data_IF_254410034680
#
_entry.id   IF_254410034680
#
_cell.length_a   1.000
_cell.length_b   1.000
_cell.length_c   1.000
_cell.angle_alpha   90.00
_cell.angle_beta   90.00
_cell.angle_gamma   90.00
#
_symmetry.space_group_name_H-M   'P 1'
#
loop_
_entity.id
_entity.type
_entity.pdbx_description
1 polymer ?
#
# COMPACT_ATOMS: atom_id res chain seq x y z
N UNK A 1 21.79 -5.02 -11.62
CA UNK A 1 20.93 -5.44 -10.62
C UNK A 1 20.29 -4.59 -9.60
N UNK A 2 20.59 -4.12 -8.62
CA UNK A 2 20.05 -2.92 -7.89
C UNK A 2 20.11 -1.63 -8.46
N UNK A 3 20.64 -1.46 -9.58
CA UNK A 3 20.21 -0.11 -10.22
C UNK A 3 19.31 -0.46 -11.25
N UNK A 4 18.82 -1.41 -11.38
CA UNK A 4 17.33 -1.78 -12.20
C UNK A 4 16.02 -1.18 -12.06
N UNK A 5 16.47 -1.94 -10.59
CA UNK A 5 15.08 -1.55 -9.66
C UNK A 5 14.52 0.00 -9.36
N UNK A 6 15.73 0.59 -9.32
CA UNK A 6 15.41 2.34 -9.15
C UNK A 6 15.55 2.88 -10.24
N UNK A 7 15.98 2.62 -11.36
CA UNK A 7 15.67 2.68 -12.92
C UNK A 7 14.47 3.00 -13.40
N UNK A 8 13.70 1.50 -12.97
CA UNK A 8 12.09 1.63 -13.48
C UNK A 8 11.28 2.80 -12.45
N UNK A 9 12.06 3.14 -11.35
CA UNK A 9 11.29 4.00 -10.34
C UNK A 9 11.80 5.29 -10.40
N UNK A 10 12.64 5.63 -11.99
CA UNK A 10 12.43 7.01 -11.65
C UNK A 10 11.62 8.03 -12.52
N UNK A 11 11.18 7.55 -13.24
CA UNK A 11 9.55 7.94 -13.73
C UNK A 11 8.31 8.53 -12.56
N UNK A 12 8.16 7.49 -11.71
CA UNK A 12 7.08 7.54 -10.58
C UNK A 12 8.08 8.50 -9.77
N UNK A 13 9.21 8.99 -9.26
CA UNK A 13 9.93 9.61 -8.58
C UNK A 13 9.73 10.87 -9.19
N UNK A 14 9.72 11.36 -10.35
CA UNK A 14 9.35 12.77 -11.50
C UNK A 14 8.35 13.23 -11.37
N UNK A 15 7.19 12.02 -11.06
CA UNK A 15 5.71 12.53 -11.20
C UNK A 15 5.53 12.40 -9.79
N UNK A 16 6.29 12.23 -8.82
CA UNK A 16 6.10 12.72 -7.19
C UNK A 16 4.91 11.87 -6.78
N UNK A 17 4.75 10.38 -7.43
CA UNK A 17 4.03 9.13 -7.21
C UNK A 17 4.84 8.17 -5.88
N UNK A 18 6.17 8.21 -5.85
CA UNK A 18 6.90 7.17 -5.33
C UNK A 18 6.65 7.29 -3.79
N UNK A 19 6.00 6.54 -2.81
CA UNK A 19 6.13 6.20 -1.46
C UNK A 19 7.26 7.07 -0.41
N UNK A 20 7.51 7.55 -0.14
CA UNK A 20 8.00 8.66 0.91
C UNK A 20 9.33 7.24 1.35
N UNK A 21 9.30 5.87 1.78
CA UNK A 21 10.37 5.06 2.04
C UNK A 21 11.19 5.44 1.09
N UNK A 22 10.52 4.89 -0.03
CA UNK A 22 11.18 3.95 -1.80
C UNK A 22 11.77 5.43 -1.96
N UNK A 23 11.20 6.54 -1.97
CA UNK A 23 11.88 8.07 -2.03
C UNK A 23 12.85 8.13 -1.24
N UNK A 24 13.27 8.02 -0.22
CA UNK A 24 14.45 8.00 0.83
C UNK A 24 15.71 6.77 -0.14
N UNK A 25 15.11 5.75 -0.09
CA UNK A 25 15.99 5.09 -0.86
C UNK A 25 16.77 5.12 -2.18
N UNK A 26 15.70 5.56 -2.79
CA UNK A 26 16.30 5.87 -4.14
C UNK A 26 17.00 7.22 -4.46
N UNK A 27 16.57 7.78 -3.08
CA UNK A 27 18.05 9.49 -3.18
C UNK A 27 19.52 9.07 -2.75
N UNK A 28 19.29 7.72 -1.76
CA UNK A 28 20.50 7.44 -1.18
C UNK A 28 21.63 6.56 -2.00
N UNK A 29 20.46 5.98 -3.12
CA UNK A 29 21.58 5.57 -4.13
C UNK A 29 21.64 6.21 -5.12
N UNK A 30 20.99 7.42 -5.82
CA UNK A 30 21.32 8.50 -6.26
C UNK A 30 22.28 9.21 -6.32
N UNK A 31 22.80 9.10 -4.81
CA UNK A 31 23.87 9.97 -3.89
C UNK A 31 25.07 9.18 -4.55
N UNK A 32 25.03 7.88 -4.96
CA UNK A 32 26.18 6.55 -4.78
C UNK A 32 26.27 6.51 -6.31
N UNK A 33 25.51 6.67 -6.92
CA UNK A 33 25.64 5.72 -8.51
C UNK A 33 25.65 7.00 -9.34
N UNK A 34 26.47 7.22 -10.04
CA UNK A 34 26.60 8.21 -11.63
C UNK A 34 25.93 7.72 -12.51
N UNK A 35 25.51 6.50 -12.35
CA UNK A 35 24.43 6.11 -13.89
C UNK A 35 23.14 6.23 -13.56
N UNK A 36 22.60 6.50 -12.50
CA UNK A 36 21.38 6.62 -12.31
C UNK A 36 20.98 7.97 -11.78
N UNK A 37 21.93 8.54 -12.12
CA UNK A 37 21.87 10.62 -11.95
C UNK A 37 21.90 10.95 -13.00
N UNK A 38 22.66 10.26 -14.09
CA UNK A 38 23.11 10.70 -15.68
C UNK A 38 21.72 10.17 -16.05
N UNK A 39 21.10 8.97 -16.12
CA UNK A 39 19.42 8.92 -16.34
C UNK A 39 18.41 9.63 -16.19
N UNK A 40 18.60 10.15 -14.69
CA UNK A 40 17.52 10.84 -14.20
C UNK A 40 17.79 12.46 -14.69
N UNK A 41 18.50 13.33 -14.88
CA UNK A 41 19.18 14.12 -15.85
C UNK A 41 18.50 13.62 -17.37
N UNK A 42 18.76 13.14 -17.86
CA UNK A 42 18.18 12.44 -19.52
C UNK A 42 16.79 12.83 -19.61
N UNK A 43 16.11 12.13 -18.59
CA UNK A 43 14.59 12.35 -18.69
C UNK A 43 14.07 13.65 -18.09
N UNK A 44 14.95 14.27 -17.65
CA UNK A 44 14.16 15.70 -16.62
C UNK A 44 14.96 16.91 -17.98
N UNK A 45 15.53 16.44 -18.97
CA UNK A 45 15.76 17.39 -20.37
C UNK A 45 14.66 17.11 -20.56
N UNK A 46 14.41 15.58 -21.35
CA UNK A 46 13.34 15.27 -22.09
C UNK A 46 12.24 15.89 -22.17
N UNK A 47 11.82 16.17 -20.45
CA UNK A 47 10.51 16.66 -19.79
C UNK A 47 10.67 17.97 -20.25
N UNK A 48 11.47 19.16 -19.82
CA UNK A 48 12.18 20.02 -20.06
C UNK A 48 11.82 20.81 -21.93
N UNK A 49 12.28 19.27 -22.22
CA UNK A 49 12.18 19.97 -24.39
C UNK A 49 10.54 19.87 -24.36
N UNK A 50 9.93 19.20 -23.79
CA UNK A 50 7.90 18.28 -23.79
C UNK A 50 7.59 19.97 -23.27
N UNK A 51 7.92 20.36 -22.29
CA UNK A 51 7.27 21.84 -21.93
C UNK A 51 7.29 23.04 -22.44
N UNK A 52 8.63 23.16 -23.23
CA UNK A 52 8.58 24.25 -24.25
C UNK A 52 7.72 24.29 -25.71
N UNK A 53 7.05 23.05 -25.67
CA UNK A 53 6.11 22.92 -26.59
C UNK A 53 4.72 24.47 -26.61
N UNK A 54 4.61 25.30 -27.49
CA UNK A 54 3.11 25.98 -27.35
C UNK A 54 2.13 25.31 -27.06
N UNK A 55 1.57 25.06 -25.97
CA UNK A 55 0.04 23.97 -25.49
C UNK A 55 -0.80 24.96 -25.67
N UNK A 56 -2.10 25.07 -26.68
CA UNK A 56 -3.37 25.96 -27.10
C UNK A 56 -4.03 25.81 -25.97
N UNK A 57 -4.19 27.23 -25.56
CA UNK A 57 -5.03 27.65 -24.30
C UNK A 57 -6.84 26.94 -24.87
N UNK A 58 -7.23 26.36 -23.81
CA UNK A 58 -8.45 25.85 -24.44
C UNK A 58 -9.52 26.64 -24.25
N UNK A 59 -10.36 26.74 -25.18
CA UNK A 59 -11.83 28.15 -25.50
C UNK A 59 -12.60 28.15 -23.95
N UNK A 60 -12.88 29.13 -23.70
CA UNK A 60 -14.31 29.47 -22.85
C UNK A 60 -15.35 28.45 -22.88
N UNK A 61 -15.63 28.20 -24.10
CA UNK A 61 -17.09 27.35 -24.28
C UNK A 61 -16.39 25.62 -23.98
N UNK A 62 -15.12 25.46 -24.14
CA UNK A 62 -14.82 23.86 -23.39
C UNK A 62 -14.25 24.15 -21.79
N UNK A 63 -14.49 24.67 -21.47
CA UNK A 63 -13.98 24.82 -19.79
C UNK A 63 -15.41 24.83 -19.46
N UNK A 64 -16.64 25.78 -20.08
CA UNK A 64 -18.16 25.95 -19.54
C UNK A 64 -18.29 24.37 -19.72
N UNK A 65 -18.27 23.42 -21.24
CA UNK A 65 -18.88 22.44 -21.05
C UNK A 65 -18.01 21.52 -20.03
N UNK A 66 -16.62 21.27 -19.35
CA UNK A 66 -16.07 20.84 -18.59
C UNK A 66 -16.14 20.97 -16.84
N UNK A 67 -16.36 21.96 -16.88
CA UNK A 67 -17.52 22.60 -15.50
C UNK A 67 -18.66 21.72 -15.42
N UNK A 68 -19.35 22.11 -16.60
CA UNK A 68 -21.02 21.12 -16.88
C UNK A 68 -20.62 19.59 -16.03
N UNK A 69 -20.05 18.90 -17.11
CA UNK A 69 -19.29 17.51 -16.62
C UNK A 69 -19.40 17.28 -15.40
N UNK A 70 -18.40 17.78 -14.51
CA UNK A 70 -17.72 18.19 -13.33
C UNK A 70 -19.05 17.88 -12.50
N UNK A 71 -19.52 19.06 -12.59
CA UNK A 71 -20.67 19.62 -11.52
C UNK A 71 -21.89 18.19 -11.73
N UNK A 72 -21.96 18.00 -13.61
CA UNK A 72 -22.82 16.64 -13.09
C UNK A 72 -22.42 15.01 -12.43
N UNK A 73 -20.96 14.88 -12.51
CA UNK A 73 -20.73 14.21 -11.97
C UNK A 73 -20.55 13.92 -10.13
N UNK A 74 -20.23 15.20 -10.31
CA UNK A 74 -20.54 15.59 -8.37
C UNK A 74 -22.01 15.32 -8.29
N UNK A 75 -22.72 15.75 -8.48
CA UNK A 75 -24.02 15.70 -8.28
C UNK A 75 -24.79 14.49 -8.19
N UNK A 76 -24.26 13.57 -9.39
CA UNK A 76 -24.19 12.24 -9.47
C UNK A 76 -24.01 11.32 -7.50
N UNK A 77 -24.09 12.55 -6.79
CA UNK A 77 -24.43 11.84 -5.10
C UNK A 77 -26.00 11.17 -5.37
N UNK A 78 -25.93 9.56 -4.83
CA UNK A 78 -26.86 8.54 -5.06
C UNK A 78 -28.39 9.04 -4.19
N UNK A 79 -29.44 9.19 -5.05
CA UNK A 79 -30.05 9.69 -4.56
C UNK A 79 -30.62 9.49 -2.54
N UNK A 80 -30.20 8.28 -2.54
CA UNK A 80 -30.59 7.07 -0.73
C UNK A 80 -29.10 8.04 -0.45
N UNK A 81 -28.45 8.98 -1.03
CA UNK A 81 -26.95 9.41 0.36
C UNK A 81 -28.16 10.61 0.93
N UNK A 82 -28.80 11.36 0.27
CA UNK A 82 -29.42 12.47 0.77
C UNK A 82 -30.80 12.10 1.52
N UNK A 83 -31.22 10.92 1.05
CA UNK A 83 -32.22 10.37 1.70
C UNK A 83 -31.76 9.98 2.90
N UNK A 84 -30.75 9.29 3.34
CA UNK A 84 -30.22 8.80 4.63
C UNK A 84 -29.82 9.33 5.32
N UNK A 85 -29.11 10.71 4.37
CA UNK A 85 -28.22 11.94 5.92
C UNK A 85 -29.41 12.33 6.60
N UNK A 86 -30.52 12.72 5.96
CA UNK A 86 -32.07 13.32 6.22
C UNK A 86 -32.60 12.42 7.22
N UNK A 87 -32.58 11.25 7.00
CA UNK A 87 -33.36 10.17 7.91
C UNK A 87 -32.38 10.09 9.40
N UNK A 88 -31.02 10.11 9.02
CA UNK A 88 -30.02 9.95 10.58
C UNK A 88 -29.92 11.47 11.07
N UNK A 89 -30.16 12.72 10.56
CA UNK A 89 -30.07 13.75 11.00
C UNK A 89 -31.53 13.65 11.87
N UNK A 90 -32.61 13.51 11.44
CA UNK A 90 -33.74 12.99 12.08
C UNK A 90 -34.07 12.11 13.31
N UNK A 91 -32.81 10.86 13.07
CA UNK A 91 -32.86 10.08 14.03
C UNK A 91 -31.71 10.71 15.04
N UNK A 92 -30.59 11.64 15.25
CA UNK A 92 -30.25 12.04 16.07
C UNK A 92 -30.93 13.41 16.71
N UNK A 93 -31.86 13.93 15.88
CA UNK A 93 -31.83 15.16 16.63
C UNK A 93 -33.46 14.60 17.66
N UNK A 94 -33.66 13.37 17.54
CA UNK A 94 -34.72 12.72 18.41
C UNK A 94 -34.15 12.38 19.68
N UNK A 95 -34.31 12.65 21.21
CA UNK A 95 -33.87 12.56 21.96
C UNK A 95 -33.52 11.09 22.15
N UNK A 96 -34.30 10.12 21.48
CA UNK A 96 -34.53 8.59 22.17
C UNK A 96 -33.13 7.75 21.63
N UNK A 97 -31.91 7.92 20.83
CA UNK A 97 -30.93 7.18 20.73
C UNK A 97 -30.22 7.85 21.83
N UNK A 98 -30.08 8.79 22.23
CA UNK A 98 -29.03 9.20 23.33
C UNK A 98 -29.55 8.61 25.18
N UNK A 99 -30.71 8.15 24.87
CA UNK A 99 -31.63 7.54 25.98
C UNK A 99 -31.10 6.68 26.13
N UNK A 100 -31.03 5.86 25.14
CA UNK A 100 -30.49 4.20 25.06
C UNK A 100 -29.06 4.29 24.62
N UNK A 101 -28.45 4.58 24.19
CA UNK A 101 -26.86 4.58 25.03
C UNK A 101 -26.53 4.78 25.72
N UNK A 102 -27.16 5.96 26.70
CA UNK A 102 -27.30 6.09 27.67
C UNK A 102 -27.66 4.78 29.04
N UNK A 103 -28.46 4.08 28.96
CA UNK A 103 -29.19 3.21 29.20
C UNK A 103 -28.23 2.18 29.21
N UNK A 104 -27.43 2.19 28.40
CA UNK A 104 -26.86 0.79 27.83
C UNK A 104 -25.23 0.87 28.59
N UNK A 105 -24.64 2.13 28.64
CA UNK A 105 -23.58 2.87 29.35
C UNK A 105 -23.56 2.38 30.98
N UNK A 106 -24.95 3.24 31.17
CA UNK A 106 -25.44 2.84 32.74
C UNK A 106 -25.27 1.38 33.10
N UNK A 107 -26.13 0.46 32.18
CA UNK A 107 -25.87 -0.80 32.89
C UNK A 107 -25.15 -1.89 32.41
N UNK A 108 -23.72 -1.39 31.38
CA UNK A 108 -22.91 -1.89 31.34
C UNK A 108 -21.60 -1.09 32.62
N UNK A 109 -21.98 -0.39 32.86
CA UNK A 109 -21.15 0.57 34.22
C UNK A 109 -21.65 -0.73 35.20
N UNK A 110 -22.93 -0.59 35.50
CA UNK A 110 -23.60 -1.55 36.80
C UNK A 110 -23.27 -2.87 36.71
N UNK A 111 -22.84 -3.77 35.75
CA UNK A 111 -22.70 -4.59 35.44
C UNK A 111 -21.04 -4.75 36.00
N UNK A 112 -20.21 -3.72 35.16
CA UNK A 112 -18.97 -4.12 35.62
C UNK A 112 -18.31 -3.70 36.96
N UNK A 113 -19.27 -2.41 37.44
CA UNK A 113 -19.13 -2.08 39.20
C UNK A 113 -19.20 -2.83 39.80
N UNK A 114 -20.55 -4.13 39.48
CA UNK A 114 -20.97 -5.37 40.80
C UNK A 114 -19.35 -6.38 40.50
N UNK A 115 -19.86 -6.83 39.19
CA UNK A 115 -18.55 -7.96 38.85
C UNK A 115 -16.80 -7.26 39.77
N UNK A 116 -16.85 -6.26 39.55
CA UNK A 116 -15.67 -5.72 40.06
C UNK A 116 -15.95 -5.80 42.04
N UNK A 117 -16.78 -5.27 42.39
CA UNK A 117 -17.25 -5.09 43.82
C UNK A 117 -17.17 -6.73 44.64
N UNK A 118 -17.37 -7.55 44.15
CA UNK A 118 -17.63 -9.60 44.12
C UNK A 118 -16.28 -9.39 43.62
N UNK A 119 -15.50 -9.40 44.90
CA UNK A 119 -14.11 -9.84 44.97
C UNK A 119 -14.10 -11.07 44.30
N UNK A 120 -13.46 -11.31 43.35
CA UNK A 120 -13.06 -13.10 42.81
C UNK A 120 -12.48 -13.89 44.30
N UNK A 121 -13.11 -14.32 44.61
CA UNK A 121 -12.95 -15.32 45.55
C UNK A 121 -11.54 -16.08 44.87
N UNK A 122 -9.96 -15.51 45.43
CA UNK A 122 -8.51 -16.24 44.74
C UNK A 122 -8.86 -17.57 45.09
N UNK A 123 -8.91 -18.13 44.28
CA UNK A 123 -8.55 -19.52 44.13
C UNK A 123 -7.03 -19.39 44.92
N UNK A 124 -6.97 -20.47 45.60
CA UNK A 124 -5.71 -20.69 46.30
C UNK A 124 -4.65 -20.66 45.35
N UNK A 125 -3.53 -19.98 45.62
CA UNK A 125 -2.25 -19.96 44.82
C UNK A 125 -1.74 -21.12 44.77
N UNK A 126 -2.13 -22.25 44.66
CA UNK A 126 -1.87 -23.83 44.76
C UNK A 126 -1.20 -24.58 43.32
N UNK A 127 -0.56 -23.64 42.08
CA UNK A 127 0.25 -24.25 40.95
C UNK A 127 0.20 -23.00 39.95
N UNK A 128 1.70 -22.36 40.83
CA UNK A 128 2.29 -21.46 39.69
C UNK A 128 3.08 -23.30 38.39
N UNK A 129 1.94 -23.35 37.65
CA UNK A 129 2.49 -24.27 36.64
C UNK A 129 2.61 -23.07 35.27
N UNK A 130 4.24 -22.53 35.98
CA UNK A 130 4.18 -21.27 35.24
C UNK A 130 5.89 -21.38 34.62
N UNK A 131 6.05 -22.21 34.11
CA UNK A 131 7.24 -22.81 33.25
C UNK A 131 6.53 -23.63 31.78
N UNK A 132 5.52 -24.15 31.89
CA UNK A 132 5.66 -24.51 30.50
C UNK A 132 4.75 -23.46 29.34
N UNK A 133 4.15 -22.19 29.62
CA UNK A 133 3.73 -21.53 28.64
C UNK A 133 4.73 -20.15 27.94
N UNK A 134 6.04 -20.46 28.64
CA UNK A 134 7.06 -19.66 27.94
C UNK A 134 7.82 -19.97 26.82
N UNK A 135 7.11 -21.10 26.14
CA UNK A 135 7.67 -22.02 24.76
C UNK A 135 7.01 -22.24 24.10
N UNK A 136 6.20 -20.58 24.04
CA UNK A 136 5.42 -20.70 22.72
C UNK A 136 5.76 -19.04 22.31
N UNK A 137 7.38 -19.35 21.60
CA UNK A 137 7.82 -18.22 20.92
C UNK A 137 9.23 -18.99 20.01
N UNK A 138 8.79 -20.32 19.72
CA UNK A 138 9.04 -20.83 18.44
C UNK A 138 8.39 -21.34 17.57
N UNK A 139 7.26 -19.69 16.89
CA UNK A 139 6.65 -20.01 15.64
C UNK A 139 7.01 -19.18 15.00
N UNK A 140 8.45 -19.03 14.78
CA UNK A 140 9.06 -18.72 13.47
C UNK A 140 9.72 -19.71 12.30
N UNK A 141 8.40 -20.36 12.22
CA UNK A 141 7.56 -21.59 11.41
C UNK A 141 7.45 -20.59 9.76
N UNK A 142 6.59 -19.43 10.34
CA UNK A 142 5.77 -18.78 9.03
C UNK A 142 6.37 -17.64 8.14
N UNK A 143 7.94 -17.43 8.40
CA UNK A 143 9.07 -17.00 7.40
C UNK A 143 9.18 -17.86 6.58
N UNK A 144 9.56 -19.29 6.56
CA UNK A 144 9.48 -19.87 5.76
C UNK A 144 9.27 -20.05 4.49
N UNK A 145 7.74 -19.42 4.57
CA UNK A 145 6.74 -19.36 3.15
C UNK A 145 6.94 -18.41 2.11
N UNK A 146 8.77 -18.07 1.74
CA UNK A 146 8.76 -17.08 0.82
C UNK A 146 10.22 -18.16 -0.02
N UNK A 147 9.98 -19.33 0.03
CA UNK A 147 10.32 -20.28 -1.04
C UNK A 147 9.79 -20.57 -2.31
N UNK A 148 9.14 -19.71 -2.89
CA UNK A 148 8.20 -19.70 -4.29
C UNK A 148 9.91 -19.16 -5.11
N UNK A 149 10.45 -19.78 -5.47
CA UNK A 149 11.70 -20.22 -6.34
C UNK A 149 11.72 -21.38 -7.16
N UNK A 150 10.83 -22.40 -7.10
CA UNK A 150 11.09 -23.70 -7.54
C UNK A 150 9.99 -23.40 -8.69
N UNK A 151 10.87 -22.65 -9.88
CA UNK A 151 11.10 -23.30 -11.43
C UNK A 151 12.20 -22.87 -11.92
N UNK A 152 12.98 -22.86 -11.60
CA UNK A 152 14.42 -23.07 -12.66
C UNK A 152 15.18 -23.95 -12.77
N UNK A 153 14.47 -25.29 -12.77
CA UNK A 153 14.64 -26.68 -13.08
C UNK A 153 14.87 -26.62 -15.02
N UNK A 154 15.38 -25.69 -15.45
CA UNK A 154 14.72 -25.86 -16.96
C UNK A 154 16.37 -24.88 -17.67
N UNK A 155 17.06 -24.81 -17.10
CA UNK A 155 18.62 -24.20 -17.93
C UNK A 155 19.75 -25.02 -17.68
N UNK A 156 20.16 -25.86 -17.12
CA UNK A 156 20.72 -27.02 -17.18
C UNK A 156 21.32 -27.61 -18.45
N UNK A 157 20.19 -27.42 -19.78
CA UNK A 157 20.60 -28.28 -21.04
C UNK A 157 20.82 -27.12 -21.61
N UNK A 158 21.78 -25.88 -21.52
CA UNK A 158 21.86 -24.85 -22.69
C UNK A 158 23.87 -24.38 -22.73
N UNK A 159 23.84 -25.83 -21.78
CA UNK A 159 25.71 -25.01 -22.03
C UNK A 159 26.23 -26.26 -22.66
N UNK A 160 25.65 -27.44 -22.91
CA UNK A 160 25.76 -28.67 -23.98
C UNK A 160 25.26 -27.92 -25.59
N UNK A 161 24.34 -27.23 -25.73
CA UNK A 161 24.05 -26.46 -27.00
C UNK A 161 25.26 -25.41 -27.18
N UNK A 162 25.72 -24.42 -26.33
CA UNK A 162 26.44 -23.44 -26.81
C UNK A 162 28.12 -24.72 -27.24
N UNK A 163 28.77 -25.10 -26.52
CA UNK A 163 29.55 -25.86 -26.65
C UNK A 163 29.79 -26.69 -28.26
N UNK A 164 28.51 -26.67 -28.52
CA UNK A 164 28.66 -27.55 -29.93
C UNK A 164 28.85 -26.92 -31.20
N UNK A 165 27.91 -25.25 -30.55
CA UNK A 165 28.27 -23.86 -31.81
C UNK A 165 29.16 -23.01 -31.80
N UNK A 166 30.36 -23.44 -31.22
CA UNK A 166 31.65 -23.17 -30.82
C UNK A 166 32.66 -23.75 -32.55
N UNK A 167 32.66 -25.00 -32.05
CA UNK A 167 33.37 -25.98 -32.99
C UNK A 167 33.06 -25.89 -34.47
N UNK A 168 31.61 -25.85 -34.69
CA UNK A 168 30.97 -25.78 -36.15
C UNK A 168 31.68 -24.22 -36.89
N UNK A 169 32.30 -22.92 -36.25
CA UNK A 169 32.12 -22.17 -37.17
C UNK A 169 33.99 -22.13 -37.14
N UNK A 170 34.79 -23.15 -36.29
CA UNK A 170 36.62 -23.26 -36.74
C UNK A 170 36.71 -24.44 -38.01
N UNK A 171 35.78 -25.10 -38.46
CA UNK A 171 36.03 -25.96 -39.70
C UNK A 171 35.24 -25.05 -40.94
N UNK A 172 35.13 -23.89 -40.90
CA UNK A 172 34.70 -23.48 -42.37
C UNK A 172 35.24 -22.07 -42.45
N UNK A 173 36.61 -21.89 -42.15
CA UNK A 173 37.73 -21.26 -42.82
C UNK A 173 38.67 -21.82 -42.35
#
# INVERSE_FOLDING_TARGET
>A
MACDVYRDKLVEYLDGELIVAMRADLEAHLDQCAGCRAELRDLRETLSLIAQIPAPEPSEAFWQQYLREIRQKAERVPWWTSALRRWFATLVLRPIPAVVVAAVLVLGAVVTWRTLTERPTMPELGSLDLTHQLLITQDLEVLQEMELLEEWELLEEWELIRSRAIEGSRRAA
#
